data_IF_267828425049
#
_entry.id   IF_267828425049
#
_cell.length_a   1.000
_cell.length_b   1.000
_cell.length_c   1.000
_cell.angle_alpha   90.00
_cell.angle_beta   90.00
_cell.angle_gamma   90.00
#
_symmetry.space_group_name_H-M   'P 1'
#
loop_
_entity.id
_entity.type
_entity.pdbx_description
1 polymer ?
2 polymer ?
3 polymer ?
4 non-polymer ?
5 non-polymer ?
6 water ?
#
loop_
_entity_poly.entity_id
_entity_poly.type
_entity_poly.pdbx_seq_one_letter_code
_entity_poly.pdbx_strand_id
2 'polydeoxyribonucleotide' '(DA)(DG)(DC)(DG)(DT)(DG)(DG)(DG)(1CC)(DG)(DT)' ?
3 'polydeoxyribonucleotide' '(DT)(DA)(5CM)(DG)(DC)(DC)(DC)(DA)(DC)(DG)(DC)' ?
#
# COMPACT_ATOMS: atom_id res chain seq x y z
N UNK A 5 -2.24 14.93 18.29
CA UNK A 5 -1.11 15.79 17.96
C UNK A 5 -1.54 16.92 17.03
N UNK A 6 -0.64 17.87 16.80
CA UNK A 6 -0.90 18.99 15.91
C UNK A 6 -0.74 18.57 14.45
N UNK A 7 -1.63 19.06 13.59
CA UNK A 7 -1.58 18.74 12.17
C UNK A 7 -1.69 20.02 11.33
N UNK A 8 -0.55 20.70 11.14
CA UNK A 8 -0.49 22.01 10.47
C UNK A 8 -0.61 21.93 8.95
N UNK A 9 -0.41 20.75 8.38
CA UNK A 9 -0.45 20.59 6.93
C UNK A 9 -1.84 20.17 6.46
N UNK A 10 -2.65 21.16 6.09
CA UNK A 10 -4.02 20.92 5.67
C UNK A 10 -4.14 20.86 4.16
N UNK A 11 -4.97 19.94 3.67
CA UNK A 11 -5.23 19.84 2.24
C UNK A 11 -6.29 20.85 1.83
N UNK A 12 -5.98 21.66 0.81
CA UNK A 12 -6.87 22.73 0.40
C UNK A 12 -7.66 22.40 -0.87
N UNK A 13 -7.57 21.16 -1.32
CA UNK A 13 -8.33 20.73 -2.49
C UNK A 13 -9.83 20.81 -2.21
N UNK A 14 -10.63 20.97 -3.26
CA UNK A 14 -12.06 21.23 -3.10
C UNK A 14 -12.77 20.14 -2.29
N UNK A 15 -13.46 20.58 -1.24
CA UNK A 15 -14.25 19.72 -0.36
C UNK A 15 -13.42 18.66 0.36
N UNK A 16 -12.13 18.93 0.54
CA UNK A 16 -11.28 18.03 1.32
C UNK A 16 -10.96 18.66 2.67
N UNK A 17 -11.02 17.84 3.72
CA UNK A 17 -10.78 18.34 5.07
C UNK A 17 -9.57 17.66 5.71
N UNK A 18 -8.86 16.86 4.92
CA UNK A 18 -7.70 16.14 5.41
C UNK A 18 -6.58 17.07 5.88
N UNK A 19 -5.99 16.75 7.02
CA UNK A 19 -4.82 17.47 7.52
C UNK A 19 -3.81 16.48 8.11
N UNK A 20 -2.53 16.87 8.10
CA UNK A 20 -1.47 15.95 8.47
C UNK A 20 -0.38 16.63 9.31
N UNK A 21 0.40 15.82 10.02
CA UNK A 21 1.47 16.32 10.87
C UNK A 21 2.74 16.61 10.07
N UNK A 22 2.91 15.88 8.96
CA UNK A 22 4.13 15.98 8.17
C UNK A 22 3.82 16.36 6.72
N UNK A 23 4.76 17.04 6.08
CA UNK A 23 4.55 17.58 4.74
C UNK A 23 4.51 16.49 3.67
N UNK A 24 5.23 15.40 3.90
CA UNK A 24 5.22 14.29 2.94
C UNK A 24 3.91 13.53 3.01
N UNK A 25 3.30 13.51 4.20
CA UNK A 25 1.99 12.89 4.38
C UNK A 25 0.93 13.61 3.54
N UNK A 26 1.03 14.94 3.50
CA UNK A 26 0.11 15.74 2.70
C UNK A 26 0.34 15.52 1.21
N UNK A 27 1.60 15.55 0.80
CA UNK A 27 1.95 15.38 -0.60
C UNK A 27 1.57 14.00 -1.12
N UNK A 28 1.70 12.99 -0.27
CA UNK A 28 1.29 11.64 -0.64
C UNK A 28 -0.22 11.60 -0.86
N UNK A 29 -0.96 12.15 0.10
CA UNK A 29 -2.42 12.19 0.03
C UNK A 29 -2.92 12.91 -1.21
N UNK A 30 -2.27 14.01 -1.56
CA UNK A 30 -2.73 14.85 -2.67
C UNK A 30 -2.63 14.14 -4.02
N UNK A 31 -1.85 13.06 -4.08
CA UNK A 31 -1.76 12.27 -5.30
C UNK A 31 -3.08 11.58 -5.61
N UNK A 32 -3.90 11.35 -4.59
CA UNK A 32 -5.22 10.76 -4.79
C UNK A 32 -6.12 11.74 -5.54
N UNK A 33 -5.83 13.03 -5.40
CA UNK A 33 -6.60 14.07 -6.07
C UNK A 33 -6.15 14.26 -7.52
N UNK A 34 -4.84 14.33 -7.72
CA UNK A 34 -4.27 14.68 -9.03
C UNK A 34 -4.19 13.49 -9.98
N UNK A 35 -4.08 12.28 -9.44
CA UNK A 35 -3.95 11.09 -10.25
C UNK A 35 -2.53 10.86 -10.73
N UNK A 36 -1.60 11.63 -10.19
CA UNK A 36 -0.19 11.50 -10.53
C UNK A 36 0.36 10.16 -10.06
N UNK A 37 1.01 9.44 -10.97
CA UNK A 37 1.60 8.14 -10.65
C UNK A 37 3.05 8.08 -11.14
N UNK A 38 4.00 8.49 -10.28
CA UNK A 38 5.42 8.65 -10.61
C UNK A 38 6.21 7.35 -10.68
N UNK A 39 5.64 6.25 -10.22
CA UNK A 39 6.38 4.99 -10.13
C UNK A 39 5.83 3.94 -11.09
N UNK A 40 6.71 3.42 -11.95
CA UNK A 40 6.29 2.50 -12.99
C UNK A 40 6.91 1.11 -12.84
N UNK A 41 6.08 0.09 -13.01
CA UNK A 41 6.56 -1.29 -13.00
C UNK A 41 7.38 -1.57 -14.25
N UNK A 42 8.58 -2.12 -14.07
CA UNK A 42 9.46 -2.39 -15.21
C UNK A 42 9.04 -3.66 -15.95
N UNK A 43 8.06 -4.38 -15.40
CA UNK A 43 7.61 -5.63 -16.00
C UNK A 43 6.39 -5.43 -16.89
N UNK A 44 5.37 -4.74 -16.38
CA UNK A 44 4.13 -4.57 -17.12
C UNK A 44 3.83 -3.11 -17.45
N UNK A 45 4.74 -2.22 -17.07
CA UNK A 45 4.67 -0.79 -17.38
C UNK A 45 3.48 -0.06 -16.74
N UNK A 46 2.77 -0.72 -15.83
CA UNK A 46 1.72 -0.05 -15.08
C UNK A 46 2.33 0.97 -14.12
N UNK A 47 1.66 2.10 -13.94
CA UNK A 47 2.18 3.16 -13.09
C UNK A 47 1.43 3.26 -11.77
N UNK A 48 2.13 3.70 -10.73
CA UNK A 48 1.58 3.75 -9.38
C UNK A 48 1.91 5.06 -8.68
N UNK A 49 1.05 5.45 -7.75
CA UNK A 49 1.23 6.71 -7.03
C UNK A 49 2.36 6.62 -6.01
N UNK A 50 2.65 5.41 -5.54
CA UNK A 50 3.58 5.23 -4.44
C UNK A 50 4.59 4.12 -4.68
N UNK A 51 5.77 4.27 -4.07
CA UNK A 51 6.85 3.30 -4.24
C UNK A 51 6.58 2.00 -3.49
N UNK A 52 5.99 2.10 -2.31
CA UNK A 52 5.71 0.91 -1.51
C UNK A 52 4.64 0.05 -2.18
N UNK A 53 3.67 0.70 -2.81
CA UNK A 53 2.61 -0.02 -3.51
C UNK A 53 3.11 -0.63 -4.81
N UNK A 54 4.12 -0.01 -5.42
CA UNK A 54 4.77 -0.60 -6.58
C UNK A 54 5.50 -1.88 -6.18
N UNK A 55 6.18 -1.82 -5.04
CA UNK A 55 6.97 -2.95 -4.55
C UNK A 55 6.12 -4.20 -4.35
N UNK A 56 4.98 -4.07 -3.69
CA UNK A 56 4.12 -5.22 -3.45
C UNK A 56 3.46 -5.68 -4.75
N UNK A 57 3.23 -4.74 -5.66
CA UNK A 57 2.70 -5.09 -6.98
C UNK A 57 3.64 -6.00 -7.75
N UNK A 58 4.94 -5.74 -7.65
CA UNK A 58 5.93 -6.51 -8.39
C UNK A 58 5.91 -7.99 -8.01
N UNK A 59 5.47 -8.28 -6.79
CA UNK A 59 5.41 -9.65 -6.31
C UNK A 59 4.33 -10.46 -7.02
N UNK A 60 3.42 -9.78 -7.71
CA UNK A 60 2.41 -10.45 -8.50
C UNK A 60 3.05 -11.11 -9.72
N UNK A 61 4.19 -10.58 -10.14
CA UNK A 61 4.89 -11.09 -11.32
C UNK A 61 5.83 -12.24 -10.97
N UNK A 62 6.37 -12.22 -9.76
CA UNK A 62 7.35 -13.23 -9.34
C UNK A 62 6.72 -14.35 -8.52
N UNK A 63 5.57 -14.07 -7.92
CA UNK A 63 4.90 -15.04 -7.06
C UNK A 63 5.54 -15.12 -5.69
N UNK A 64 6.38 -14.14 -5.36
CA UNK A 64 7.04 -14.10 -4.06
C UNK A 64 6.04 -13.85 -2.94
N UNK A 65 5.99 -14.78 -1.99
CA UNK A 65 5.07 -14.69 -0.87
C UNK A 65 5.81 -14.87 0.46
N UNK A 66 6.31 -13.76 1.01
CA UNK A 66 7.18 -13.76 2.20
C UNK A 66 6.44 -14.05 3.51
N UNK A 67 5.11 -14.05 3.48
CA UNK A 67 4.33 -14.20 4.70
C UNK A 67 3.59 -15.54 4.75
N UNK A 68 4.10 -16.46 5.56
CA UNK A 68 3.54 -17.81 5.63
C UNK A 68 2.61 -17.98 6.82
N UNK A 69 1.61 -18.84 6.65
CA UNK A 69 0.70 -19.18 7.75
C UNK A 69 1.44 -20.00 8.80
N UNK A 70 1.19 -19.69 10.07
CA UNK A 70 1.90 -20.34 11.17
C UNK A 70 1.16 -21.58 11.67
N UNK A 71 -0.10 -21.73 11.26
CA UNK A 71 -0.89 -22.89 11.64
C UNK A 71 -0.27 -24.17 11.09
N UNK A 72 -0.15 -25.20 11.95
CA UNK A 72 0.43 -26.49 11.59
C UNK A 72 -0.27 -27.13 10.41
N UNK A 73 0.50 -27.70 9.49
CA UNK A 73 -0.02 -28.35 8.29
C UNK A 73 -0.87 -27.40 7.44
N UNK A 74 -0.44 -26.15 7.36
CA UNK A 74 -1.04 -25.18 6.44
C UNK A 74 0.07 -24.47 5.67
N UNK A 75 0.18 -24.78 4.39
CA UNK A 75 1.29 -24.28 3.58
C UNK A 75 0.95 -22.97 2.87
N UNK A 76 -0.15 -22.34 3.27
CA UNK A 76 -0.58 -21.09 2.66
C UNK A 76 0.39 -19.95 2.96
N UNK A 77 0.85 -19.28 1.92
CA UNK A 77 1.70 -18.10 2.08
C UNK A 77 1.16 -16.95 1.24
N UNK A 78 1.58 -15.73 1.55
CA UNK A 78 0.98 -14.54 0.97
C UNK A 78 2.00 -13.46 0.66
N UNK A 79 1.68 -12.62 -0.31
CA UNK A 79 2.58 -11.57 -0.77
C UNK A 79 2.64 -10.40 0.22
N UNK A 80 1.55 -10.18 0.96
CA UNK A 80 1.49 -9.06 1.89
C UNK A 80 1.05 -9.49 3.28
N UNK A 81 1.46 -8.70 4.28
CA UNK A 81 1.19 -9.01 5.68
C UNK A 81 -0.30 -8.99 6.00
N UNK A 82 -1.05 -8.09 5.36
CA UNK A 82 -2.47 -7.96 5.65
C UNK A 82 -3.26 -9.16 5.11
N UNK A 83 -2.75 -9.79 4.06
CA UNK A 83 -3.35 -11.02 3.55
C UNK A 83 -3.24 -12.12 4.60
N UNK A 84 -2.07 -12.20 5.23
CA UNK A 84 -1.82 -13.20 6.27
C UNK A 84 -2.67 -12.92 7.51
N UNK A 85 -2.84 -11.64 7.83
CA UNK A 85 -3.65 -11.23 8.97
C UNK A 85 -5.09 -11.72 8.81
N UNK A 86 -5.65 -11.50 7.62
CA UNK A 86 -7.00 -11.95 7.31
C UNK A 86 -7.08 -13.47 7.36
N UNK A 87 -6.03 -14.12 6.89
CA UNK A 87 -5.96 -15.58 6.87
C UNK A 87 -5.90 -16.15 8.28
N UNK A 88 -5.07 -15.55 9.13
CA UNK A 88 -4.95 -15.97 10.52
C UNK A 88 -6.25 -15.76 11.27
N UNK A 89 -6.93 -14.65 10.99
CA UNK A 89 -8.24 -14.38 11.57
C UNK A 89 -9.25 -15.44 11.16
N UNK A 90 -9.12 -15.92 9.93
CA UNK A 90 -10.01 -16.94 9.39
C UNK A 90 -9.88 -18.24 10.18
N UNK A 91 -8.64 -18.59 10.54
CA UNK A 91 -8.37 -19.81 11.30
C UNK A 91 -8.96 -19.79 12.71
N UNK A 92 -9.69 -18.72 13.04
CA UNK A 92 -10.27 -18.52 14.36
C UNK A 92 -9.19 -18.47 15.44
X LIG D 1 -7.19 16.29 0.04
X LIG E 1 3.77 -4.90 -13.07
X LIG F 1 -3.42 -21.20 7.30
X LIG G 1 -2.64 8.29 -1.38
X LIG G 1 -1.96 7.51 -0.39
X LIG G 1 -1.94 8.16 -2.72
X LIG G 1 -2.11 6.83 -3.23
#
# INVERSE_FOLDING_TARGET
GPLGSEKPYQCDFKDCERRFSRSDQLKRHQRRHTGVKPFQCKTCQRKFSRSDHLKTHTRTHTGEKPFSCRWPSCQKKFARSDELVRHHNMHQR
ZN ZN
ZN ZN
ZN ZN
EDO C1 O1 C2 O2
#
